data_IF_514749415541
#
_entry.id   IF_514749415541
#
_cell.length_a   1.000
_cell.length_b   1.000
_cell.length_c   1.000
_cell.angle_alpha   90.00
_cell.angle_beta   90.00
_cell.angle_gamma   90.00
#
_symmetry.space_group_name_H-M   'P 1'
#
loop_
_entity.id
_entity.type
_entity.pdbx_description
1 polymer ?
#
# COMPACT_ATOMS: atom_id res chain seq x y z
N UNK A 1 2.14 -15.53 -15.75
CA UNK A 1 2.58 -16.74 -16.59
C UNK A 1 1.57 -17.63 -17.14
N UNK A 2 1.55 -17.73 -18.36
CA UNK A 2 0.68 -18.80 -19.37
C UNK A 2 1.13 -20.28 -19.01
N UNK A 3 -0.12 -20.87 -18.59
CA UNK A 3 0.25 -22.34 -18.19
C UNK A 3 0.17 -23.04 -19.40
N UNK A 4 0.68 -24.62 -19.10
CA UNK A 4 1.75 -25.41 -20.50
C UNK A 4 0.88 -25.64 -21.93
N UNK A 5 1.30 -26.46 -22.64
CA UNK A 5 0.81 -27.09 -23.90
C UNK A 5 -0.92 -27.50 -23.59
N UNK A 6 -1.25 -28.17 -22.44
CA UNK A 6 -2.76 -28.38 -22.58
C UNK A 6 -3.84 -27.15 -22.23
N UNK A 7 -3.21 -26.19 -22.73
CA UNK A 7 -4.12 -25.02 -22.62
C UNK A 7 -3.93 -23.92 -23.47
N UNK A 8 -3.01 -24.44 -24.30
CA UNK A 8 -2.81 -23.36 -25.49
C UNK A 8 -3.53 -23.05 -26.43
N UNK A 9 -4.31 -23.60 -26.20
CA UNK A 9 -5.84 -22.90 -27.41
C UNK A 9 -6.42 -21.66 -26.10
N UNK A 10 -6.35 -22.09 -24.96
CA UNK A 10 -6.66 -20.76 -24.14
C UNK A 10 -5.64 -19.52 -24.24
N UNK A 11 -4.91 -19.48 -24.31
CA UNK A 11 -3.71 -18.99 -24.05
C UNK A 11 -4.03 -18.10 -25.70
N UNK A 12 -3.99 -18.86 -26.84
CA UNK A 12 -4.42 -18.29 -27.96
C UNK A 12 -5.22 -16.64 -27.93
N UNK A 13 -6.06 -17.36 -27.44
CA UNK A 13 -7.61 -17.04 -27.53
C UNK A 13 -7.40 -15.71 -26.67
N UNK A 14 -6.99 -15.47 -25.25
CA UNK A 14 -6.52 -14.65 -24.51
C UNK A 14 -5.86 -13.59 -25.25
N UNK A 15 -4.56 -14.11 -25.90
CA UNK A 15 -3.82 -13.29 -27.11
C UNK A 15 -4.80 -12.37 -27.70
N UNK A 16 -5.22 -13.18 -28.65
CA UNK A 16 -6.58 -12.49 -30.01
C UNK A 16 -7.37 -11.33 -28.93
N UNK A 17 -7.64 -11.85 -28.04
CA UNK A 17 -8.65 -10.79 -27.21
C UNK A 17 -7.59 -9.82 -26.95
N UNK A 18 -6.54 -9.24 -26.58
CA UNK A 18 -6.01 -8.68 -26.08
C UNK A 18 -5.46 -8.32 -24.88
N UNK A 19 -5.34 -9.55 -24.06
CA UNK A 19 -5.40 -10.10 -22.61
C UNK A 19 -4.05 -9.95 -22.42
N UNK A 20 -3.47 -9.47 -21.43
CA UNK A 20 -2.30 -9.92 -20.69
C UNK A 20 -1.98 -10.79 -19.62
N UNK A 21 -0.79 -11.38 -18.97
CA UNK A 21 -1.05 -12.45 -17.76
C UNK A 21 -1.55 -11.38 -16.92
N UNK A 22 -1.06 -9.92 -16.53
CA UNK A 22 -1.98 -8.98 -15.80
C UNK A 22 -3.28 -9.25 -15.52
N UNK A 23 -4.24 -9.16 -16.73
CA UNK A 23 -5.45 -8.57 -17.05
C UNK A 23 -5.41 -10.43 -16.28
N UNK A 24 -5.43 -11.28 -16.92
CA UNK A 24 -5.65 -12.43 -16.36
C UNK A 24 -5.39 -13.35 -14.99
N UNK A 25 -4.15 -12.52 -14.21
CA UNK A 25 -3.75 -12.59 -13.05
C UNK A 25 -4.90 -11.71 -11.73
N UNK A 26 -5.39 -10.31 -12.49
CA UNK A 26 -6.24 -9.74 -11.51
C UNK A 26 -7.83 -11.00 -11.50
N UNK A 27 -8.19 -11.35 -12.99
CA UNK A 27 -9.30 -11.96 -13.26
C UNK A 27 -9.73 -12.87 -11.61
N UNK A 28 -8.47 -14.15 -12.15
CA UNK A 28 -8.11 -14.70 -11.16
C UNK A 28 -8.07 -14.66 -9.96
N UNK A 29 -7.46 -13.94 -9.06
CA UNK A 29 -7.33 -13.15 -7.90
C UNK A 29 -8.84 -12.95 -7.15
N UNK A 30 -9.96 -12.64 -7.73
CA UNK A 30 -11.20 -12.67 -7.68
C UNK A 30 -11.58 -14.02 -7.42
N UNK A 31 -11.43 -15.01 -7.44
CA UNK A 31 -11.94 -16.17 -6.99
C UNK A 31 -10.54 -17.00 -5.98
N UNK A 32 -9.06 -16.82 -6.35
CA UNK A 32 -8.34 -17.31 -5.75
C UNK A 32 -7.51 -16.96 -5.29
N UNK A 33 -7.52 -16.52 -3.81
CA UNK A 33 -6.15 -15.40 -3.47
C UNK A 33 -5.04 -15.53 -3.71
N UNK A 34 -4.61 -16.65 -4.21
CA UNK A 34 -3.26 -17.09 -4.28
C UNK A 34 -2.50 -16.61 -5.76
N UNK A 35 -3.44 -16.13 -6.77
CA UNK A 35 -3.29 -15.22 -7.81
C UNK A 35 -3.21 -13.53 -7.25
N UNK A 36 -3.32 -13.51 -6.46
CA UNK A 36 -3.45 -11.95 -6.25
C UNK A 36 -2.11 -11.32 -6.07
N UNK A 37 -1.87 -10.10 -6.06
CA UNK A 37 -1.15 -9.27 -6.27
C UNK A 37 -0.87 -8.86 -4.77
N UNK A 38 0.59 -8.90 -4.13
CA UNK A 38 0.12 -8.79 -2.68
C UNK A 38 -0.42 -6.94 -2.97
N UNK A 39 -0.33 -6.01 -3.47
CA UNK A 39 -1.10 -4.81 -3.26
C UNK A 39 -2.71 -5.17 -3.15
N UNK A 40 -3.19 -6.50 -4.01
CA UNK A 40 -4.60 -6.84 -4.16
C UNK A 40 -4.70 -7.38 -2.67
N UNK A 41 -3.99 -8.33 -2.53
CA UNK A 41 -3.98 -9.06 -1.39
C UNK A 41 -4.70 -8.16 0.03
N UNK A 42 -3.09 -6.88 0.27
CA UNK A 42 -3.45 -6.06 1.06
C UNK A 42 -5.07 -5.47 0.95
N UNK A 43 -5.08 -4.86 -0.27
CA UNK A 43 -6.80 -4.28 -0.52
C UNK A 43 -7.84 -4.92 0.40
N UNK A 44 -7.99 -5.98 -0.45
CA UNK A 44 -9.07 -7.32 -0.14
C UNK A 44 -8.61 -7.71 1.31
N UNK A 45 -7.98 -7.36 2.08
CA UNK A 45 -7.55 -8.36 3.30
C UNK A 45 -7.70 -7.49 4.51
N UNK A 46 -7.07 -6.39 4.34
CA UNK A 46 -7.37 -5.27 5.45
C UNK A 46 -8.40 -3.85 5.02
N UNK A 47 -8.62 -3.24 6.05
CA UNK A 47 -9.61 -1.97 5.98
C UNK A 47 -9.04 -1.05 6.91
N UNK A 48 -9.13 0.21 6.41
CA UNK A 48 -8.73 1.19 7.68
C UNK A 48 -9.92 1.70 8.89
N UNK A 49 -9.33 1.47 10.04
CA UNK A 49 -10.46 1.51 10.89
C UNK A 49 -9.57 2.78 12.23
N UNK A 50 -10.00 4.18 11.64
CA UNK A 50 -9.82 5.21 12.80
C UNK A 50 -8.27 5.56 12.20
N UNK A 51 -7.74 5.49 10.99
CA UNK A 51 -6.28 5.61 10.51
C UNK A 51 -5.20 4.41 10.49
N UNK A 52 -5.90 3.39 11.41
CA UNK A 52 -5.13 2.28 11.33
C UNK A 52 -5.33 0.73 10.48
N UNK A 53 -4.88 0.30 9.93
CA UNK A 53 -4.79 -0.48 8.98
C UNK A 53 -5.60 -2.25 9.97
N UNK A 54 -6.44 -2.65 9.79
CA UNK A 54 -6.81 -3.67 10.56
C UNK A 54 -7.08 -5.02 9.81
N UNK A 55 -7.58 -6.17 10.22
CA UNK A 55 -7.85 -7.12 9.37
C UNK A 55 -8.97 -7.33 8.71
N UNK A 56 -9.81 -7.57 7.65
CA UNK A 56 -11.13 -7.05 7.58
C UNK A 56 -11.95 -8.78 8.18
N UNK A 57 -13.04 -8.67 8.15
CA UNK A 57 -13.82 -9.51 8.86
C UNK A 57 -14.25 -10.73 8.19
N UNK A 58 -14.98 -11.86 8.43
CA UNK A 58 -15.13 -13.34 7.90
C UNK A 58 -15.28 -13.06 6.58
N UNK A 59 -15.88 -12.63 5.91
CA UNK A 59 -15.94 -12.16 4.06
C UNK A 59 -14.56 -12.26 2.95
N UNK A 60 -13.61 -11.95 4.27
CA UNK A 60 -11.89 -12.04 3.52
C UNK A 60 -11.47 -12.71 4.47
N UNK A 61 -11.55 -13.75 4.74
CA UNK A 61 -10.70 -14.95 5.45
C UNK A 61 -10.03 -15.56 4.41
N UNK A 62 -10.26 -15.55 3.20
CA UNK A 62 -9.71 -16.38 2.53
C UNK A 62 -8.40 -15.88 2.23
N UNK A 63 -8.49 -14.30 1.81
CA UNK A 63 -7.41 -13.13 1.43
C UNK A 63 -7.01 -12.72 2.89
N UNK A 64 -7.42 -12.44 3.78
CA UNK A 64 -6.69 -13.12 5.07
C UNK A 64 -5.49 -14.25 5.06
N UNK A 65 -6.16 -15.29 5.12
CA UNK A 65 -4.95 -16.29 5.43
C UNK A 65 -4.12 -16.18 4.20
N UNK A 66 -4.10 -15.42 2.99
CA UNK A 66 -2.89 -15.66 1.79
C UNK A 66 -2.07 -14.69 2.80
N UNK A 67 -2.77 -13.56 2.66
CA UNK A 67 -1.53 -12.35 3.21
C UNK A 67 -0.95 -12.79 4.44
N UNK A 68 -1.38 -13.47 5.57
CA UNK A 68 -0.39 -14.28 6.37
C UNK A 68 0.69 -14.91 6.15
N UNK A 69 0.33 -15.82 5.13
CA UNK A 69 1.24 -17.14 4.43
C UNK A 69 2.55 -16.50 3.73
N UNK A 70 2.15 -15.22 3.15
CA UNK A 70 3.14 -14.28 2.35
C UNK A 70 3.79 -13.94 3.75
N UNK A 71 3.34 -13.85 5.07
CA UNK A 71 4.37 -13.09 5.95
C UNK A 71 4.03 -11.30 6.23
N UNK A 72 2.69 -11.13 5.79
CA UNK A 72 2.11 -9.49 6.23
C UNK A 72 1.33 -9.18 6.88
N UNK A 73 1.38 -8.13 7.51
CA UNK A 73 0.27 -7.82 8.23
C UNK A 73 -0.33 -6.48 8.20
N UNK A 74 -1.51 -6.46 8.44
CA UNK A 74 -2.36 -4.99 8.37
C UNK A 74 -1.33 -3.80 8.33
N UNK A 75 0.04 -3.68 9.44
CA UNK A 75 0.98 -2.89 9.24
C UNK A 75 1.98 -2.73 8.08
N UNK A 76 2.17 -3.92 7.74
CA UNK A 76 2.78 -3.94 6.11
C UNK A 76 1.92 -3.95 5.45
N UNK A 77 1.23 -3.94 5.10
CA UNK A 77 0.22 -3.57 4.21
C UNK A 77 -0.29 -2.36 4.20
N UNK A 78 -0.11 -1.69 5.26
CA UNK A 78 -0.47 0.09 5.53
C UNK A 78 0.69 0.90 5.01
N UNK A 79 2.13 0.44 5.05
CA UNK A 79 3.51 0.97 4.67
C UNK A 79 3.20 0.94 3.02
N UNK A 80 3.13 -0.19 2.82
CA UNK A 80 3.10 -0.86 1.42
C UNK A 80 2.28 0.39 0.54
N UNK A 81 0.69 0.34 0.87
CA UNK A 81 -0.31 1.46 0.02
C UNK A 81 0.16 2.50 0.78
N UNK A 82 0.60 3.31 1.45
CA UNK A 82 1.22 4.36 1.96
C UNK A 82 1.84 4.93 0.91
N UNK A 83 2.91 4.08 0.97
CA UNK A 83 4.21 4.49 -0.48
C UNK A 83 3.63 4.52 -1.42
N UNK A 84 3.14 3.62 -2.00
CA UNK A 84 2.46 4.01 -3.84
C UNK A 84 1.21 4.75 -3.74
N UNK A 85 0.58 5.09 -2.66
CA UNK A 85 -0.31 6.57 -2.56
C UNK A 85 -0.61 6.77 -1.63
N UNK A 86 -0.02 8.23 -1.37
CA UNK A 86 0.07 9.11 -0.09
C UNK A 86 -1.36 9.40 0.35
N UNK A 87 -2.90 9.39 -0.70
CA UNK A 87 -3.83 9.60 0.13
C UNK A 87 -3.94 8.34 0.89
N UNK A 88 -3.64 7.29 0.59
CA UNK A 88 -3.96 6.18 1.75
C UNK A 88 -3.43 6.11 3.19
N UNK A 89 -2.17 6.91 3.06
CA UNK A 89 -1.55 6.95 4.53
C UNK A 89 -2.16 7.34 5.51
N UNK A 90 -2.16 6.71 6.64
CA UNK A 90 -2.80 7.65 8.13
C UNK A 90 -1.74 8.77 8.17
N UNK A 91 -2.43 9.35 8.77
CA UNK A 91 -2.09 10.60 9.04
C UNK A 91 -0.59 10.67 10.37
N UNK A 92 -0.19 9.72 10.97
CA UNK A 92 1.48 9.77 11.20
C UNK A 92 2.37 9.39 10.59
N UNK A 93 1.88 8.17 9.77
CA UNK A 93 2.51 7.36 8.67
C UNK A 93 3.17 8.62 7.60
N UNK A 94 1.94 9.54 7.06
CA UNK A 94 1.90 10.91 6.12
C UNK A 94 3.23 11.88 6.38
N UNK A 95 3.23 12.08 7.80
CA UNK A 95 4.14 13.18 8.40
C UNK A 95 5.33 12.61 8.65
N UNK A 96 5.27 11.24 8.86
CA UNK A 96 6.36 10.91 8.98
C UNK A 96 7.18 11.03 7.74
N UNK A 97 6.65 10.48 6.66
CA UNK A 97 7.45 10.83 5.24
C UNK A 97 7.18 11.93 4.41
N UNK A 98 6.16 12.75 4.91
CA UNK A 98 6.33 14.34 4.34
C UNK A 98 7.66 15.33 5.24
N UNK A 99 7.54 14.91 6.36
CA UNK A 99 8.58 15.86 6.80
C UNK A 99 10.20 15.09 7.77
N UNK A 100 11.26 16.09 7.63
CA UNK A 100 12.47 15.73 8.23
C UNK A 100 13.38 16.74 8.51
N UNK A 101 14.02 16.18 9.51
CA UNK A 101 14.34 17.26 10.66
C UNK A 101 16.00 17.88 9.55
N UNK A 102 15.50 19.10 9.86
CA UNK A 102 17.09 19.81 9.28
C UNK A 102 17.82 20.92 10.84
N UNK A 103 19.20 20.76 10.67
CA UNK A 103 19.16 21.90 11.71
C UNK A 103 18.27 21.89 13.49
N UNK A 104 17.74 20.63 13.47
CA UNK A 104 16.81 19.72 15.08
C UNK A 104 15.82 21.03 15.13
N UNK A 105 14.94 20.90 13.52
CA UNK A 105 13.79 21.65 13.27
C UNK A 105 12.87 20.65 12.07
N UNK A 106 11.91 20.71 12.06
CA UNK A 106 11.25 19.80 11.35
C UNK A 106 10.68 20.88 9.94
N UNK A 107 10.93 20.25 9.33
CA UNK A 107 10.52 21.19 7.67
C UNK A 107 10.16 20.05 6.75
N UNK A 108 9.38 20.62 5.95
CA UNK A 108 8.63 19.97 4.89
C UNK A 108 9.88 19.41 3.66
N UNK A 109 9.62 17.88 3.36
CA UNK A 109 10.67 16.79 2.93
C UNK A 109 10.44 18.25 0.94
N UNK A 110 11.41 17.55 0.10
CA UNK A 110 11.94 17.91 -0.82
C UNK A 110 11.19 17.11 -1.84
N UNK A 111 11.83 17.60 -3.09
CA UNK A 111 11.10 16.85 -4.23
C UNK A 111 10.80 15.51 -4.36
N UNK A 112 11.52 14.54 -4.05
CA UNK A 112 11.38 13.11 -4.02
C UNK A 112 10.03 12.77 -3.20
N UNK A 113 9.24 13.84 -2.18
CA UNK A 113 8.50 13.12 -1.56
C UNK A 113 7.38 14.67 -1.83
N UNK A 114 7.31 15.51 -2.66
CA UNK A 114 6.20 16.25 -2.85
C UNK A 114 5.09 15.81 -2.69
N UNK A 115 4.29 14.56 -3.47
CA UNK A 115 3.54 13.94 -3.31
C UNK A 115 2.53 13.83 -1.94
N UNK A 116 3.08 13.19 -1.21
CA UNK A 116 3.39 13.57 0.62
C UNK A 116 3.13 14.60 1.22
N UNK A 117 3.67 15.70 0.34
CA UNK A 117 3.85 16.88 1.60
C UNK A 117 2.62 17.29 0.77
N UNK A 118 2.23 17.44 -0.29
CA UNK A 118 0.94 18.25 -1.04
C UNK A 118 -0.27 17.37 -0.71
N UNK A 119 0.17 15.90 0.18
CA UNK A 119 -1.58 15.24 0.67
C UNK A 119 -1.26 15.70 1.89
N UNK A 120 -0.92 15.68 2.88
CA UNK A 120 -0.35 16.64 4.37
C UNK A 120 -1.39 17.94 4.35
N UNK A 121 -0.83 18.97 3.26
CA UNK A 121 -1.36 20.25 3.52
C UNK A 121 -2.51 20.04 2.56
N UNK A 122 -3.26 19.30 2.10
CA UNK A 122 -4.14 19.14 1.52
C UNK A 122 -5.39 18.85 2.79
N UNK A 123 -4.49 18.27 3.16
CA UNK A 123 -5.38 17.61 4.80
C UNK A 123 -5.27 18.30 6.17
N UNK A 124 -4.73 19.66 5.96
CA UNK A 124 -4.77 20.81 6.85
C UNK A 124 -3.61 20.19 8.15
N UNK A 125 -2.40 19.52 7.58
CA UNK A 125 -1.66 18.50 8.49
C UNK A 125 -0.75 19.79 8.54
N UNK A 126 -0.20 20.27 9.97
CA UNK A 126 0.90 21.12 10.13
C UNK A 126 2.27 19.88 10.30
N UNK A 127 2.01 18.88 10.48
CA UNK A 127 2.91 17.62 11.12
C UNK A 127 4.46 18.31 11.89
N UNK A 128 3.78 19.57 12.80
CA UNK A 128 5.18 19.91 13.74
C UNK A 128 5.64 20.84 12.72
N UNK A 129 5.78 20.84 11.59
CA UNK A 129 6.65 22.08 10.87
C UNK A 129 7.15 23.32 11.32
N UNK A 130 7.93 23.50 11.59
CA UNK A 130 8.64 24.87 12.19
C UNK A 130 8.94 24.47 13.49
N UNK A 131 8.70 23.28 14.30
CA UNK A 131 8.59 22.95 15.69
C UNK A 131 10.44 22.85 15.73
N UNK A 132 11.01 22.65 17.00
CA UNK A 132 12.08 22.31 17.18
C UNK A 132 12.37 20.98 17.71
N UNK A 133 12.72 19.97 16.76
CA UNK A 133 12.42 18.23 17.37
C UNK A 133 13.87 18.14 18.21
N UNK A 134 14.43 17.99 19.31
CA UNK A 134 15.03 17.82 19.80
C UNK A 134 15.59 16.08 20.40
N UNK A 135 16.70 15.72 19.70
CA UNK A 135 17.24 14.37 20.15
C UNK A 135 17.37 14.05 21.55
N UNK A 136 16.66 12.87 22.17
CA UNK A 136 16.28 12.68 23.48
C UNK A 136 17.69 13.36 24.56
N UNK A 137 18.41 13.36 23.87
CA UNK A 137 19.77 13.52 25.13
C UNK A 137 20.62 15.32 24.55
N UNK A 138 19.63 15.86 23.83
CA UNK A 138 20.11 17.21 23.45
C UNK A 138 19.33 18.47 23.52
N UNK A 139 17.64 18.28 24.51
CA UNK A 139 17.00 19.42 24.75
C UNK A 139 17.47 19.43 26.11
#
# INVERSE_FOLDING_TARGET
>A
MWQGESVKEYVLEAKKRNLTEEICAKKNCRYDPVYCSETLICKKATRNNNGESVWKDDFSKDYIQEAKSRGLSPLSCEIKQCNEHPNLCNKKRLCKIATTLQDGKVVWEGDFFKEFVSEAKSRGLTCDVGSNRCNSNLC
#
